data_IF_090159211649
#
_entry.id   IF_090159211649
#
_cell.length_a   1.000
_cell.length_b   1.000
_cell.length_c   1.000
_cell.angle_alpha   90.00
_cell.angle_beta   90.00
_cell.angle_gamma   90.00
#
_symmetry.space_group_name_H-M   'P 1'
#
loop_
_entity.id
_entity.type
_entity.pdbx_description
1 polymer ?
#
# COMPACT_ATOMS: atom_id res chain seq x y z
N UNK A 1 26.13 -17.20 -24.41
CA UNK A 1 25.37 -16.81 -24.91
C UNK A 1 23.95 -17.93 -23.81
N UNK A 2 23.79 -16.82 -22.91
CA UNK A 2 22.84 -16.98 -21.62
C UNK A 2 21.45 -17.00 -21.82
N UNK A 3 20.85 -17.88 -20.94
CA UNK A 3 19.92 -18.36 -20.97
C UNK A 3 18.04 -17.45 -20.78
N UNK A 4 18.51 -15.87 -20.30
CA UNK A 4 17.77 -15.08 -20.09
C UNK A 4 16.61 -14.59 -20.93
N UNK A 5 16.28 -15.14 -22.33
CA UNK A 5 15.25 -15.51 -23.28
C UNK A 5 13.84 -15.50 -22.66
N UNK A 6 13.95 -16.21 -21.84
CA UNK A 6 12.68 -17.00 -21.58
C UNK A 6 11.92 -16.16 -20.29
N UNK A 7 12.92 -15.12 -19.45
CA UNK A 7 12.25 -14.42 -18.28
C UNK A 7 11.46 -13.14 -18.86
N UNK A 8 12.32 -12.73 -20.23
CA UNK A 8 11.91 -11.44 -20.56
C UNK A 8 10.31 -11.91 -21.33
N UNK A 9 9.45 -12.95 -21.34
CA UNK A 9 8.22 -13.35 -21.93
C UNK A 9 7.62 -14.03 -21.18
N UNK A 10 7.93 -13.63 -19.39
CA UNK A 10 6.48 -13.71 -18.94
C UNK A 10 6.01 -12.38 -18.60
N UNK A 11 4.32 -12.65 -18.32
CA UNK A 11 4.06 -11.57 -18.07
C UNK A 11 4.23 -10.62 -16.90
N UNK A 12 4.70 -9.72 -17.04
CA UNK A 12 4.96 -8.84 -15.73
C UNK A 12 4.45 -8.81 -14.71
N UNK A 13 4.44 -9.11 -13.15
CA UNK A 13 3.34 -8.89 -12.35
C UNK A 13 3.52 -7.80 -11.89
N UNK A 14 2.00 -6.56 -11.28
CA UNK A 14 2.45 -5.79 -11.57
C UNK A 14 1.58 -5.57 -9.18
N UNK A 15 2.74 -5.49 -8.64
CA UNK A 15 2.77 -4.70 -7.00
C UNK A 15 2.43 -3.76 -6.82
N UNK A 16 1.63 -3.40 -5.88
CA UNK A 16 1.05 -2.65 -5.16
C UNK A 16 1.15 -2.84 -3.78
N UNK A 17 2.31 -1.84 -3.30
CA UNK A 17 2.43 -1.61 -1.42
C UNK A 17 1.94 -0.69 -1.15
N UNK A 18 1.02 -0.93 -0.35
CA UNK A 18 0.63 0.70 0.70
C UNK A 18 0.69 1.00 2.36
N UNK A 19 1.11 1.94 2.31
CA UNK A 19 1.23 2.16 4.02
C UNK A 19 -0.29 1.81 4.41
N UNK A 20 -0.20 1.54 5.58
CA UNK A 20 -1.91 1.31 6.44
C UNK A 20 -1.89 2.92 6.79
N UNK A 21 -3.37 3.75 7.41
CA UNK A 21 -3.48 5.24 7.85
C UNK A 21 -3.07 5.27 8.99
N UNK A 22 -2.93 6.17 9.60
CA UNK A 22 -2.60 6.77 10.72
C UNK A 22 -3.08 6.48 12.25
N UNK A 23 -2.60 5.77 12.93
CA UNK A 23 -3.05 5.57 14.45
C UNK A 23 -2.92 6.59 15.51
N UNK A 24 -3.44 6.35 16.73
CA UNK A 24 -2.74 7.05 17.57
C UNK A 24 -1.94 6.77 18.39
N UNK A 25 -1.55 5.59 18.42
CA UNK A 25 -0.22 4.89 18.84
C UNK A 25 1.24 5.87 17.59
N UNK A 26 1.11 6.26 16.59
CA UNK A 26 1.75 6.48 15.42
C UNK A 26 2.09 8.42 16.08
N UNK A 27 1.13 8.94 16.63
CA UNK A 27 0.76 10.38 16.84
C UNK A 27 1.44 10.26 18.16
N UNK A 28 1.37 10.08 18.89
CA UNK A 28 2.33 9.27 20.47
C UNK A 28 3.82 9.05 20.31
N UNK A 29 3.84 8.26 19.00
CA UNK A 29 5.41 7.69 18.86
C UNK A 29 5.65 6.37 19.79
N UNK A 30 4.57 5.99 20.05
CA UNK A 30 4.43 4.37 20.29
C UNK A 30 4.91 3.32 19.67
N UNK A 31 5.81 2.06 20.18
CA UNK A 31 5.83 1.47 18.98
C UNK A 31 4.91 0.53 19.22
N UNK A 32 4.13 -0.39 17.99
CA UNK A 32 2.99 -0.75 17.87
C UNK A 32 3.08 -2.40 17.93
N UNK A 33 4.44 -3.03 17.52
CA UNK A 33 4.66 -4.32 17.29
C UNK A 33 3.86 -5.22 16.80
N UNK A 34 3.08 -5.95 17.11
CA UNK A 34 2.03 -6.67 16.71
C UNK A 34 0.53 -6.07 17.22
N UNK A 35 0.11 -5.17 18.19
CA UNK A 35 -0.52 -5.00 18.19
C UNK A 35 -1.81 -3.94 17.24
N UNK A 36 -2.75 -5.07 17.13
CA UNK A 36 -3.48 -4.06 16.19
C UNK A 36 -4.46 -2.66 16.87
N UNK A 37 -3.93 -1.96 16.70
CA UNK A 37 -4.36 -0.06 16.88
C UNK A 37 -5.31 0.07 15.72
N UNK A 38 -6.45 1.07 16.22
CA UNK A 38 -7.61 1.31 15.45
C UNK A 38 -7.04 2.52 14.75
N UNK A 39 -7.11 2.48 13.35
CA UNK A 39 -6.86 3.76 12.65
C UNK A 39 -7.84 5.05 13.22
N UNK A 40 -6.73 6.01 13.42
CA UNK A 40 -8.08 7.54 13.77
C UNK A 40 -8.52 7.92 12.83
N UNK A 41 -9.15 9.32 13.40
CA UNK A 41 -10.06 9.64 11.76
C UNK A 41 -8.77 10.28 11.19
N UNK A 42 -7.75 11.23 11.22
CA UNK A 42 -6.51 11.36 10.31
C UNK A 42 -6.53 9.88 9.47
N UNK A 43 -6.27 8.55 9.34
CA UNK A 43 -5.62 7.78 9.09
C UNK A 43 -7.21 6.50 8.36
N UNK A 44 -8.47 6.86 8.72
CA UNK A 44 -9.52 6.92 7.89
C UNK A 44 -9.61 7.87 7.07
N UNK A 45 -9.56 8.95 6.74
CA UNK A 45 -9.29 10.32 5.76
C UNK A 45 -8.15 9.85 4.72
N UNK A 46 -6.87 9.56 5.64
CA UNK A 46 -5.89 8.84 4.19
C UNK A 46 -6.25 7.57 3.77
N UNK A 47 -7.21 6.60 4.10
CA UNK A 47 -7.52 5.43 3.47
C UNK A 47 -8.79 5.76 2.18
N UNK A 48 -8.98 6.70 2.04
CA UNK A 48 -10.39 6.86 1.85
C UNK A 48 -9.85 7.50 0.40
N UNK A 49 -8.57 8.77 0.34
CA UNK A 49 -7.86 9.48 -0.44
C UNK A 49 -6.95 8.26 -1.04
N UNK A 50 -6.44 7.30 -0.44
CA UNK A 50 -5.62 6.47 -0.59
C UNK A 50 -6.17 5.33 -2.07
N UNK A 51 -7.84 5.14 -1.58
CA UNK A 51 -8.58 4.36 -2.51
C UNK A 51 -8.83 4.75 -3.68
N UNK A 52 -9.09 5.84 -3.32
CA UNK A 52 -9.26 7.00 -4.67
C UNK A 52 -8.76 6.74 -5.59
N UNK A 53 -6.97 7.08 -5.07
CA UNK A 53 -6.10 7.20 -6.09
C UNK A 53 -5.91 6.00 -6.91
N UNK A 54 -6.02 4.99 -5.89
CA UNK A 54 -5.56 3.42 -6.82
C UNK A 54 -6.85 3.10 -7.58
N UNK A 55 -8.24 3.52 -7.03
CA UNK A 55 -9.36 3.38 -8.66
C UNK A 55 -8.83 4.15 -9.72
N UNK A 56 -8.14 5.44 -9.57
CA UNK A 56 -7.70 5.78 -10.97
C UNK A 56 -6.69 5.52 -11.36
N UNK A 57 -5.72 4.98 -10.68
CA UNK A 57 -4.53 4.44 -11.66
C UNK A 57 -5.22 2.67 -11.77
N UNK A 58 -5.93 1.93 -11.09
CA UNK A 58 -6.19 0.84 -11.88
C UNK A 58 -7.40 1.01 -13.17
N UNK A 59 -8.07 2.19 -13.23
CA UNK A 59 -9.14 2.33 -14.33
C UNK A 59 -7.84 2.82 -15.61
N UNK A 60 -6.82 2.75 -15.23
CA UNK A 60 -6.16 3.09 -16.55
C UNK A 60 -6.16 4.97 -17.26
N UNK A 61 -6.05 5.46 -16.12
CA UNK A 61 -6.24 6.89 -16.29
C UNK A 61 -5.76 7.89 -17.41
#
# INVERSE_FOLDING_TARGET
MSSDAAVDALPATTLYVVRHGETSWNVEGRYQGQQDVPLNDTGIAQVRLCAHVYVWVWLGG
#
